data_IF_259316355179
#
_entry.id   IF_259316355179
#
_cell.length_a   1.000
_cell.length_b   1.000
_cell.length_c   1.000
_cell.angle_alpha   90.00
_cell.angle_beta   90.00
_cell.angle_gamma   90.00
#
_symmetry.space_group_name_H-M   'P 1'
#
loop_
_entity.id
_entity.type
_entity.pdbx_description
1 polymer ?
#
# COMPACT_ATOMS: atom_id res chain seq x y z
N UNK A 1 -47.57 -9.56 -33.20
CA UNK A 1 -47.56 -9.27 -31.63
C UNK A 1 -46.59 -9.83 -31.29
N UNK A 2 -45.54 -9.57 -31.45
CA UNK A 2 -44.20 -10.17 -30.90
C UNK A 2 -43.57 -8.99 -30.70
N UNK A 3 -43.64 -7.87 -30.14
CA UNK A 3 -42.53 -7.19 -30.07
C UNK A 3 -42.72 -5.90 -28.58
N UNK A 4 -43.20 -7.01 -27.64
CA UNK A 4 -43.07 -6.49 -25.89
C UNK A 4 -42.29 -7.64 -25.33
N UNK A 5 -42.22 -8.42 -25.67
CA UNK A 5 -41.28 -9.60 -24.80
C UNK A 5 -39.97 -9.62 -24.69
N UNK A 6 -39.46 -8.75 -26.21
CA UNK A 6 -38.17 -9.20 -26.26
C UNK A 6 -37.45 -7.90 -25.26
N UNK A 7 -37.92 -6.84 -24.65
CA UNK A 7 -37.31 -5.45 -24.53
C UNK A 7 -37.02 -5.87 -22.88
N UNK A 8 -37.75 -6.75 -22.38
CA UNK A 8 -37.83 -6.81 -21.01
C UNK A 8 -37.38 -7.56 -20.55
N UNK A 9 -36.75 -8.74 -21.30
CA UNK A 9 -35.47 -9.66 -21.12
C UNK A 9 -33.93 -8.99 -21.41
N UNK A 10 -33.75 -7.72 -22.48
CA UNK A 10 -33.01 -7.10 -22.19
C UNK A 10 -32.62 -6.43 -21.19
N UNK A 11 -32.88 -5.89 -20.03
CA UNK A 11 -33.35 -4.71 -18.98
C UNK A 11 -32.32 -5.51 -17.50
N UNK A 12 -32.76 -6.94 -17.56
CA UNK A 12 -32.37 -7.66 -16.16
C UNK A 12 -30.96 -8.44 -16.61
N UNK A 13 -30.74 -8.50 -18.14
CA UNK A 13 -29.30 -8.96 -18.59
C UNK A 13 -27.98 -7.47 -17.72
N UNK A 14 -28.37 -6.32 -18.38
CA UNK A 14 -27.83 -5.36 -17.79
C UNK A 14 -27.47 -5.12 -16.51
N UNK A 15 -28.48 -5.21 -15.06
CA UNK A 15 -28.23 -5.41 -13.94
C UNK A 15 -26.61 -6.42 -13.43
N UNK A 16 -26.78 -7.51 -13.75
CA UNK A 16 -25.49 -8.06 -13.51
C UNK A 16 -24.79 -8.10 -12.93
N UNK A 17 -24.15 -7.08 -14.48
CA UNK A 17 -22.55 -6.82 -15.07
C UNK A 17 -21.95 -5.40 -14.02
N UNK A 18 -22.42 -4.96 -12.98
CA UNK A 18 -21.73 -4.12 -11.75
C UNK A 18 -21.11 -4.67 -10.28
N UNK A 19 -21.16 -5.95 -10.71
CA UNK A 19 -20.55 -6.46 -9.15
C UNK A 19 -19.31 -7.68 -9.85
N UNK A 20 -18.63 -7.01 -10.61
CA UNK A 20 -17.13 -7.27 -10.27
C UNK A 20 -15.96 -6.19 -10.52
N UNK A 21 -15.84 -5.65 -9.00
CA UNK A 21 -14.78 -4.78 -9.01
C UNK A 21 -14.29 -4.92 -7.07
N UNK A 22 -14.45 -6.21 -6.99
CA UNK A 22 -13.29 -6.33 -6.22
C UNK A 22 -12.56 -7.91 -5.90
N UNK A 23 -11.07 -7.90 -6.77
CA UNK A 23 -10.34 -9.41 -7.10
C UNK A 23 -10.74 -10.26 -5.61
N UNK A 24 -11.09 -11.20 -5.62
CA UNK A 24 -11.12 -12.05 -4.63
C UNK A 24 -9.85 -12.73 -4.20
N UNK A 25 -9.02 -12.58 -4.59
CA UNK A 25 -7.44 -13.43 -4.79
C UNK A 25 -6.52 -12.35 -4.24
N UNK A 26 -6.61 -11.09 -4.24
CA UNK A 26 -5.72 -10.04 -3.33
C UNK A 26 -5.87 -10.65 -1.83
N UNK A 27 -5.03 -11.48 -1.23
CA UNK A 27 -5.06 -11.90 0.28
C UNK A 27 -4.95 -10.19 1.00
N UNK A 28 -5.90 -9.81 1.59
CA UNK A 28 -6.09 -9.13 2.23
C UNK A 28 -5.35 -8.77 3.44
N UNK A 29 -3.91 -7.91 3.87
CA UNK A 29 -3.04 -8.18 4.94
C UNK A 29 -3.57 -8.22 6.06
N UNK A 30 -4.94 -7.73 6.10
CA UNK A 30 -5.24 -7.81 7.69
C UNK A 30 -5.46 -9.80 8.18
N UNK A 31 -5.17 -10.46 7.11
CA UNK A 31 -5.29 -12.15 7.43
C UNK A 31 -4.28 -12.15 8.07
N UNK A 32 -3.06 -11.44 8.27
CA UNK A 32 -1.73 -12.11 8.78
C UNK A 32 -1.88 -10.87 10.01
N UNK A 33 -2.76 -9.88 10.57
CA UNK A 33 -3.19 -9.31 11.27
C UNK A 33 -2.64 -9.69 12.63
N UNK A 34 -3.47 -10.70 12.72
CA UNK A 34 -3.75 -11.51 14.30
C UNK A 34 -2.98 -12.32 14.30
N UNK A 35 -2.40 -13.30 13.71
CA UNK A 35 -0.86 -13.88 13.72
C UNK A 35 -0.16 -13.40 13.93
N UNK A 36 0.54 -12.46 13.56
CA UNK A 36 1.77 -11.61 13.22
C UNK A 36 2.03 -10.90 14.88
N UNK A 37 2.95 -10.84 15.52
CA UNK A 37 3.71 -10.20 16.26
C UNK A 37 3.78 -8.94 15.94
N UNK A 38 3.42 -7.66 16.91
CA UNK A 38 3.98 -6.11 16.85
C UNK A 38 5.26 -6.31 16.99
N UNK A 39 5.28 -4.61 16.10
CA UNK A 39 7.12 -4.47 16.40
C UNK A 39 7.26 -2.79 16.45
N UNK A 40 8.31 -2.08 16.36
CA UNK A 40 8.09 -0.76 16.96
C UNK A 40 8.15 -0.48 15.61
N UNK A 41 7.39 0.42 14.94
CA UNK A 41 7.55 1.34 13.41
C UNK A 41 7.22 3.00 13.69
N UNK A 42 7.10 3.73 14.91
CA UNK A 42 6.93 4.70 15.27
C UNK A 42 8.23 5.87 14.81
N UNK A 43 9.05 5.52 14.60
CA UNK A 43 9.82 6.55 14.31
C UNK A 43 10.00 6.31 12.23
N UNK A 44 9.63 5.00 12.10
CA UNK A 44 9.53 5.02 10.38
C UNK A 44 8.79 6.35 8.99
N UNK A 45 9.99 6.37 8.76
CA UNK A 45 9.67 8.04 7.89
C UNK A 45 10.48 8.03 7.04
N UNK A 46 10.33 8.96 5.52
CA UNK A 46 11.48 9.21 4.84
C UNK A 46 11.28 10.79 4.30
N UNK A 47 12.58 11.20 4.81
CA UNK A 47 12.56 12.86 5.21
C UNK A 47 11.49 13.33 5.80
N UNK A 48 11.55 12.94 6.98
CA UNK A 48 10.72 13.50 8.04
C UNK A 48 8.87 13.17 7.72
N UNK A 49 8.69 12.78 6.76
CA UNK A 49 7.20 12.27 6.39
C UNK A 49 6.77 11.24 6.92
N UNK A 50 6.01 10.57 7.62
CA UNK A 50 5.44 9.60 8.21
C UNK A 50 4.06 9.48 7.92
N UNK A 51 3.95 8.53 7.82
CA UNK A 51 2.49 7.77 8.16
C UNK A 51 1.61 9.37 9.05
N UNK A 52 0.39 9.62 8.57
CA UNK A 52 -0.16 11.16 8.93
C UNK A 52 0.29 12.00 8.99
N UNK A 53 0.94 12.11 8.65
CA UNK A 53 1.97 13.78 7.80
C UNK A 53 1.02 14.60 6.68
N UNK A 54 0.44 15.90 7.07
CA UNK A 54 -0.19 16.54 6.12
C UNK A 54 0.79 17.17 4.67
N UNK A 55 -0.22 16.83 3.85
CA UNK A 55 -0.05 17.31 2.06
C UNK A 55 1.16 18.47 2.32
N UNK A 56 1.12 19.19 3.28
CA UNK A 56 2.22 20.84 3.04
C UNK A 56 3.40 20.30 3.40
N UNK A 57 3.45 19.30 5.00
CA UNK A 57 4.65 18.39 4.67
C UNK A 57 5.88 17.65 3.95
N UNK A 58 4.93 17.06 3.04
CA UNK A 58 5.70 16.69 1.67
C UNK A 58 6.14 17.93 0.92
N UNK A 59 4.74 18.87 0.48
CA UNK A 59 5.23 19.96 -0.36
C UNK A 59 6.57 20.42 -0.11
N UNK A 60 6.64 20.82 1.79
CA UNK A 60 8.10 21.53 1.88
C UNK A 60 9.22 20.47 1.99
N UNK A 61 9.18 19.26 2.34
CA UNK A 61 10.36 17.99 2.02
C UNK A 61 10.43 18.12 0.56
N UNK A 62 10.20 18.04 -0.57
CA UNK A 62 10.00 17.29 -1.68
C UNK A 62 9.70 18.34 -2.60
N UNK A 63 9.06 19.45 -2.27
CA UNK A 63 9.17 20.61 -3.73
C UNK A 63 7.82 19.64 -4.07
N UNK A 64 7.71 20.07 -5.67
CA UNK A 64 6.64 20.16 -6.44
C UNK A 64 6.74 18.84 -6.66
N UNK A 65 5.11 18.17 -6.79
CA UNK A 65 5.46 16.34 -7.36
C UNK A 65 5.62 16.37 -9.33
N UNK A 66 6.00 15.37 -9.49
CA UNK A 66 6.28 15.44 -11.04
C UNK A 66 4.74 14.92 -11.49
N UNK A 67 3.99 14.35 -10.94
CA UNK A 67 2.63 13.78 -10.96
C UNK A 67 1.41 14.10 -9.75
N UNK A 68 0.12 14.53 -10.30
CA UNK A 68 -0.41 14.53 -9.21
C UNK A 68 -1.82 13.62 -9.96
N UNK A 69 -2.49 12.07 -9.50
CA UNK A 69 -3.32 11.37 -9.53
C UNK A 69 -4.35 12.06 -8.05
N UNK A 70 -5.74 11.38 -9.15
CA UNK A 70 -6.84 12.12 -7.83
C UNK A 70 -7.63 10.18 -8.02
N UNK A 71 -7.81 9.74 -7.02
CA UNK A 71 -9.14 8.45 -7.03
C UNK A 71 -10.14 8.98 -7.24
N UNK A 72 -11.77 9.01 -6.94
CA UNK A 72 -13.03 9.14 -6.14
C UNK A 72 -13.08 8.28 -5.51
N UNK A 73 -13.14 7.13 -5.14
CA UNK A 73 -13.52 6.19 -4.61
C UNK A 73 -12.48 5.30 -4.05
N UNK A 74 -12.19 5.39 -2.51
CA UNK A 74 -12.50 6.51 -1.82
C UNK A 74 -11.24 7.39 -2.15
N UNK A 75 -11.66 9.02 -2.32
CA UNK A 75 -11.17 9.81 -2.60
C UNK A 75 -9.75 10.30 -1.72
N UNK A 76 -8.71 9.99 -2.92
CA UNK A 76 -7.35 9.86 -2.67
C UNK A 76 -6.85 10.35 -3.59
N UNK A 77 -5.16 10.93 -3.07
CA UNK A 77 -4.85 11.88 -4.26
C UNK A 77 -3.33 11.36 -4.08
N UNK A 78 -2.79 10.88 -4.96
CA UNK A 78 -1.24 10.73 -5.16
C UNK A 78 -0.21 11.53 -5.36
N UNK A 79 0.79 11.67 -4.99
CA UNK A 79 1.80 12.89 -5.38
C UNK A 79 3.06 11.57 -5.93
N UNK A 80 3.44 11.73 -6.88
CA UNK A 80 4.46 11.01 -7.35
C UNK A 80 5.68 12.04 -7.71
N UNK A 81 6.88 11.41 -7.38
CA UNK A 81 7.98 11.79 -7.34
C UNK A 81 9.08 10.95 -8.01
N UNK A 82 10.56 11.06 -8.11
CA UNK A 82 11.27 9.91 -8.56
C UNK A 82 11.93 9.18 -7.53
N UNK A 83 11.27 8.06 -7.70
CA UNK A 83 11.64 7.23 -6.70
C UNK A 83 10.96 7.11 -5.79
N UNK A 84 9.81 7.64 -5.02
CA UNK A 84 8.66 8.16 -4.29
C UNK A 84 7.36 8.32 -4.51
N UNK A 85 6.28 7.70 -4.64
CA UNK A 85 5.03 8.11 -4.38
C UNK A 85 4.24 8.17 -3.02
N UNK A 86 4.24 9.16 -2.45
CA UNK A 86 2.67 9.40 -1.48
C UNK A 86 1.32 9.30 -1.48
N UNK A 87 0.52 8.26 -1.01
CA UNK A 87 -1.00 8.42 -1.53
C UNK A 87 -1.60 8.86 0.18
N UNK A 88 -2.24 10.32 -0.32
CA UNK A 88 -3.30 11.13 0.70
C UNK A 88 -4.73 10.53 0.14
N UNK A 89 -5.15 10.46 1.74
CA UNK A 89 -6.42 10.11 2.31
C UNK A 89 -6.72 11.51 2.74
N UNK A 90 -8.05 12.48 2.98
CA UNK A 90 -8.58 13.89 3.50
C UNK A 90 -7.12 14.50 3.87
N UNK A 91 -5.86 14.42 2.50
CA UNK A 91 -4.78 15.47 3.04
C UNK A 91 -3.54 15.06 3.55
N UNK A 92 -3.99 13.72 4.12
CA UNK A 92 -2.81 13.06 5.37
C UNK A 92 -1.98 11.88 4.43
N UNK A 93 -0.98 11.63 4.59
CA UNK A 93 -0.43 10.33 4.24
C UNK A 93 -0.89 9.31 4.73
N UNK A 94 -1.54 8.52 3.55
CA UNK A 94 -2.00 7.29 4.34
C UNK A 94 -1.30 6.03 3.39
N UNK A 95 -0.69 6.26 3.22
CA UNK A 95 0.86 5.53 2.33
C UNK A 95 1.53 6.06 1.49
N UNK A 96 2.54 5.57 1.63
CA UNK A 96 4.04 5.93 0.69
C UNK A 96 4.76 4.42 -0.14
N UNK A 97 5.40 4.66 -1.09
CA UNK A 97 5.57 3.64 -2.01
C UNK A 97 7.09 4.26 -2.41
N UNK A 98 8.28 3.33 -1.90
CA UNK A 98 9.61 3.54 -2.41
C UNK A 98 10.00 2.26 -3.59
N UNK A 99 10.26 3.29 -4.97
CA UNK A 99 10.50 2.76 -5.64
C UNK A 99 12.47 2.33 -6.31
N UNK A 100 12.54 3.36 -5.88
CA UNK A 100 13.90 3.66 -5.77
C UNK A 100 14.45 5.17 -4.84
N UNK A 101 15.98 5.10 -4.75
CA UNK A 101 17.28 6.38 -4.45
C UNK A 101 16.23 6.92 -3.08
N UNK A 102 15.72 5.77 -2.09
CA UNK A 102 15.29 5.86 -0.96
C UNK A 102 15.37 5.07 0.05
N UNK A 103 15.71 5.64 1.31
CA UNK A 103 16.41 4.12 2.73
C UNK A 103 15.28 4.42 3.75
N UNK A 104 14.74 3.38 4.27
CA UNK A 104 13.58 3.47 5.20
C UNK A 104 14.51 3.70 6.34
N UNK A 105 13.99 4.02 7.76
CA UNK A 105 14.28 4.18 8.99
C UNK A 105 15.80 3.61 9.19
N UNK A 106 15.08 2.52 8.70
CA UNK A 106 16.29 0.91 9.75
C UNK A 106 17.23 0.64 8.46
N UNK A 107 17.31 1.70 7.48
CA UNK A 107 18.43 1.69 6.32
C UNK A 107 18.08 0.65 5.36
N UNK A 108 17.21 0.30 4.90
CA UNK A 108 17.16 -0.10 3.50
C UNK A 108 16.59 0.39 2.55
N UNK A 109 17.19 -0.05 1.49
CA UNK A 109 17.36 0.46 0.25
C UNK A 109 16.86 -0.85 -0.75
N UNK A 110 16.28 0.04 -2.04
CA UNK A 110 16.15 -1.10 -2.96
C UNK A 110 17.38 -2.13 -3.90
N UNK A 111 17.46 -3.27 -3.72
CA UNK A 111 18.16 -4.25 -4.04
C UNK A 111 19.24 -4.26 -2.71
N UNK A 112 18.77 -4.38 -1.35
CA UNK A 112 19.24 -5.11 -0.45
C UNK A 112 18.47 -6.66 -0.47
N UNK A 113 19.34 -7.43 0.35
CA UNK A 113 18.80 -9.01 0.42
C UNK A 113 17.92 -8.93 1.32
N UNK A 114 17.01 -9.83 1.26
CA UNK A 114 16.15 -10.22 2.52
C UNK A 114 16.51 -10.25 3.69
N UNK A 115 17.76 -11.25 3.80
CA UNK A 115 18.02 -11.31 5.27
C UNK A 115 18.43 -9.99 5.76
N UNK A 116 19.10 -9.01 4.92
CA UNK A 116 19.31 -7.65 4.95
C UNK A 116 17.94 -7.10 6.06
N UNK A 117 16.86 -7.11 5.56
CA UNK A 117 15.60 -6.81 5.96
C UNK A 117 15.61 -7.52 7.41
N UNK A 118 15.24 -8.90 7.14
CA UNK A 118 14.88 -9.84 8.50
C UNK A 118 16.12 -9.39 9.59
N UNK A 119 17.32 -8.71 9.08
CA UNK A 119 18.35 -8.50 10.41
C UNK A 119 17.63 -7.41 10.69
N UNK A 120 17.64 -6.26 10.10
CA UNK A 120 17.07 -4.82 10.80
C UNK A 120 15.48 -4.74 11.33
N UNK A 121 14.69 -5.28 10.85
CA UNK A 121 13.33 -5.36 11.02
C UNK A 121 13.22 -6.56 12.62
N UNK A 122 13.75 -7.63 12.53
CA UNK A 122 13.67 -8.58 13.45
C UNK A 122 12.64 -9.88 12.63
N UNK A 123 12.11 -11.04 13.86
CA UNK A 123 11.79 -12.13 12.83
C UNK A 123 10.52 -11.68 12.98
N UNK A 124 9.46 -10.52 13.67
CA UNK A 124 8.68 -10.76 13.68
C UNK A 124 7.45 -10.45 12.37
N UNK A 125 7.83 -10.95 11.65
CA UNK A 125 7.11 -10.62 9.93
C UNK A 125 6.17 -11.95 9.74
N UNK A 126 4.91 -11.69 8.62
CA UNK A 126 4.23 -12.62 7.93
C UNK A 126 5.10 -12.59 6.81
N UNK A 127 4.89 -13.61 5.93
CA UNK A 127 5.14 -13.59 4.50
C UNK A 127 3.95 -13.96 3.33
N UNK A 128 3.99 -13.80 2.33
CA UNK A 128 3.16 -13.99 1.39
C UNK A 128 3.86 -13.64 0.01
N UNK A 129 3.35 -14.60 -0.65
CA UNK A 129 3.81 -14.47 -2.43
C UNK A 129 2.59 -14.06 -3.09
N UNK A 130 2.81 -13.08 -4.36
CA UNK A 130 1.76 -13.00 -5.28
C UNK A 130 2.78 -12.67 -6.10
N UNK A 131 1.68 -13.05 -7.18
CA UNK A 131 2.45 -13.00 -8.88
C UNK A 131 4.22 -13.28 -8.91
N UNK A 132 4.93 -13.82 -8.16
CA UNK A 132 6.37 -14.29 -8.06
C UNK A 132 6.91 -13.56 -7.20
N UNK A 133 6.55 -12.54 -6.92
CA UNK A 133 7.24 -11.32 -6.07
C UNK A 133 7.00 -12.25 -4.37
N UNK A 134 7.93 -12.12 -3.74
CA UNK A 134 7.50 -12.59 -2.32
C UNK A 134 7.35 -11.36 -1.69
N UNK A 135 6.89 -11.57 -0.25
CA UNK A 135 6.66 -10.38 0.38
C UNK A 135 6.93 -10.77 1.75
N UNK A 136 7.99 -9.13 2.40
CA UNK A 136 8.01 -9.57 3.93
C UNK A 136 7.38 -8.54 4.89
N UNK A 137 6.19 -8.51 5.58
CA UNK A 137 5.36 -7.80 6.01
C UNK A 137 5.89 -7.54 7.25
N UNK A 138 5.36 -6.49 7.94
CA UNK A 138 5.34 -6.51 9.40
C UNK A 138 4.19 -5.14 9.92
N UNK A 139 4.28 -5.28 11.03
CA UNK A 139 2.83 -4.63 11.47
C UNK A 139 3.42 -4.09 12.76
N UNK A 140 3.06 -2.71 12.82
CA UNK A 140 3.22 -1.66 14.24
C UNK A 140 1.22 -1.73 14.41
N UNK A 141 1.03 -2.91 15.09
CA UNK A 141 -0.18 -2.61 16.10
C UNK A 141 -1.11 -1.79 17.21
N UNK A 142 0.47 -0.81 17.22
CA UNK A 142 0.37 0.39 18.44
C UNK A 142 0.04 1.54 17.73
N UNK A 143 0.63 1.61 16.70
CA UNK A 143 0.89 3.03 15.65
C UNK A 143 -0.29 2.68 14.79
N UNK A 144 -0.74 1.48 14.64
CA UNK A 144 -1.47 0.91 13.15
C UNK A 144 -0.86 1.46 11.59
N UNK A 145 0.36 1.12 11.73
CA UNK A 145 1.26 1.07 10.50
C UNK A 145 1.69 -0.18 10.04
N UNK A 146 1.92 -0.70 8.49
CA UNK A 146 2.03 -1.99 8.15
C UNK A 146 3.83 -1.65 7.11
N UNK A 147 4.48 -1.96 7.06
CA UNK A 147 5.93 -1.88 6.22
C UNK A 147 5.88 -3.45 5.23
N UNK A 148 5.66 -3.22 4.14
CA UNK A 148 5.90 -4.53 3.06
C UNK A 148 7.12 -4.35 2.47
N UNK A 149 7.96 -5.43 2.31
CA UNK A 149 8.98 -4.97 1.48
C UNK A 149 8.81 -6.48 0.44
N UNK A 150 8.35 -5.62 -0.86
CA UNK A 150 8.94 -6.98 -2.11
C UNK A 150 10.20 -7.06 -2.37
N UNK A 151 10.11 -8.95 -2.46
CA UNK A 151 11.27 -9.30 -2.61
C UNK A 151 11.57 -10.12 -4.54
N UNK A 152 12.24 -9.98 -5.07
CA UNK A 152 12.50 -10.65 -6.17
C UNK A 152 13.85 -11.28 -6.20
N UNK A 153 14.49 -12.95 -6.52
CA UNK A 153 15.52 -12.82 -6.66
C UNK A 153 16.56 -12.92 -5.49
N UNK A 154 15.76 -12.58 -4.12
CA UNK A 154 16.63 -12.35 -2.59
C UNK A 154 17.00 -10.82 -2.91
N UNK A 155 15.61 -9.85 -3.57
CA UNK A 155 16.56 -8.59 -3.83
C UNK A 155 14.87 -7.67 -3.76
N UNK A 156 14.86 -6.42 -2.45
CA UNK A 156 14.19 -5.59 -2.11
C UNK A 156 13.96 -4.93 -3.82
N UNK A 157 12.26 -5.12 -4.43
CA UNK A 157 12.68 -4.49 -5.29
C UNK A 157 11.24 -3.24 -5.13
N UNK A 158 10.59 -2.79 -3.82
CA UNK A 158 9.36 -2.26 -3.20
C UNK A 158 9.94 -2.37 -1.80
N UNK A 159 8.89 -1.19 -1.59
CA UNK A 159 8.96 -0.94 -0.01
C UNK A 159 7.61 -0.17 -0.15
N UNK A 160 6.49 -0.21 0.60
CA UNK A 160 5.29 0.00 1.01
C UNK A 160 5.20 0.19 2.45
N UNK A 161 4.73 1.38 2.95
CA UNK A 161 4.08 1.73 4.58
C UNK A 161 3.10 2.34 4.20
N UNK A 162 2.03 1.83 5.12
CA UNK A 162 0.98 2.23 4.88
C UNK A 162 -0.06 2.50 6.15
N UNK A 163 -0.72 2.93 6.20
CA UNK A 163 -1.80 2.77 7.28
C UNK A 163 -2.81 1.94 7.31
N UNK A 164 -2.99 1.34 8.39
CA UNK A 164 -3.93 0.20 8.98
C UNK A 164 -4.74 0.55 9.33
N UNK A 165 -5.94 0.03 8.84
CA UNK A 165 -7.33 0.32 9.69
C UNK A 165 -7.47 -0.85 10.05
N UNK A 166 -8.04 -0.53 11.53
CA UNK A 166 -8.40 -2.45 12.13
C UNK A 166 -10.23 -2.61 12.11
N UNK A 167 -10.52 -2.10 10.51
CA UNK A 167 -12.09 -1.94 10.22
C UNK A 167 -12.61 -3.54 10.58
N UNK A 168 -13.65 -3.61 11.28
CA UNK A 168 -14.42 -4.44 12.49
C UNK A 168 -15.35 -5.76 11.27
#
# INVERSE_FOLDING_TARGET
MYKNIMTTFLLCVLIIVILVGCDPLEKDIMNFYQSTESIDLSQENINSISISSNKNDILEAFGIPNQVEEVENPKSQYLIYDGIEFGLIEEKVNRYYIQENYETTKGIVIGDSKDRVIKEYGQNYYERVESNIETLGYFDKDHMINIEFGIHENKVVAVIVEKIDKKR
#
